data_IF_749485779891
#
_entry.id   IF_749485779891
#
_cell.length_a   1.000
_cell.length_b   1.000
_cell.length_c   1.000
_cell.angle_alpha   90.00
_cell.angle_beta   90.00
_cell.angle_gamma   90.00
#
_symmetry.space_group_name_H-M   'P 1'
#
loop_
_entity.id
_entity.type
_entity.pdbx_description
1 polymer ?
#
# COMPACT_ATOMS: atom_id res chain seq x y z
N UNK A 1 -6.10 12.93 10.37
CA UNK A 1 -5.71 14.04 10.28
C UNK A 1 -3.96 14.12 10.54
N UNK A 2 -3.28 14.51 9.54
CA UNK A 2 -1.61 14.59 10.33
C UNK A 2 -1.32 15.74 10.84
N UNK A 3 -0.91 15.49 11.61
CA UNK A 3 0.10 16.55 12.04
C UNK A 3 1.19 16.51 11.76
N UNK A 4 1.84 18.45 11.35
CA UNK A 4 2.94 18.94 10.18
C UNK A 4 3.31 20.07 11.81
N UNK A 5 4.76 19.64 11.75
CA UNK A 5 5.79 20.26 12.16
C UNK A 5 6.44 21.14 11.08
N UNK A 6 6.32 23.02 10.97
CA UNK A 6 6.87 23.41 9.94
C UNK A 6 8.19 23.85 10.44
N UNK A 7 9.19 23.85 10.07
CA UNK A 7 10.41 24.62 10.56
C UNK A 7 11.76 25.18 9.55
N UNK A 8 12.14 26.41 9.34
CA UNK A 8 13.43 26.95 8.26
C UNK A 8 12.99 25.68 7.16
N UNK A 9 11.91 25.64 6.15
CA UNK A 9 12.04 24.46 4.99
C UNK A 9 11.94 23.34 5.27
N UNK A 10 12.09 22.58 6.52
CA UNK A 10 11.59 21.39 6.89
C UNK A 10 10.46 21.19 7.23
N UNK A 11 10.25 20.20 7.08
CA UNK A 11 8.25 19.60 7.28
C UNK A 11 8.37 18.51 7.92
N UNK A 12 7.80 18.05 9.21
CA UNK A 12 7.73 16.81 9.85
C UNK A 12 6.07 16.60 9.98
N UNK A 13 5.84 15.30 9.52
CA UNK A 13 4.10 15.01 9.26
C UNK A 13 4.48 13.52 10.11
N UNK A 14 3.10 13.20 10.29
CA UNK A 14 2.67 11.94 10.81
C UNK A 14 1.23 11.89 10.98
N UNK A 15 0.65 10.53 9.92
CA UNK A 15 -0.34 9.94 10.22
C UNK A 15 -0.81 9.12 10.59
N UNK A 16 -2.09 8.32 11.42
CA UNK A 16 -2.48 7.15 11.61
C UNK A 16 -3.07 6.58 10.10
N UNK A 17 -2.73 5.36 10.18
CA UNK A 17 -3.92 4.71 9.17
C UNK A 17 -4.46 3.97 9.65
N UNK A 18 -5.59 3.22 9.94
CA UNK A 18 -6.50 2.45 9.56
C UNK A 18 -7.73 2.17 8.92
N UNK A 19 -8.19 1.06 9.13
CA UNK A 19 -9.47 0.41 8.19
C UNK A 19 -10.06 -0.85 8.54
N UNK A 20 -11.40 -0.77 8.18
CA UNK A 20 -12.03 -1.81 8.42
C UNK A 20 -13.43 -2.46 6.91
N UNK A 21 -12.66 -2.96 6.65
CA UNK A 21 -13.20 -3.51 5.31
C UNK A 21 -14.37 -4.77 5.40
N UNK A 22 -15.61 -5.20 5.28
CA UNK A 22 -16.13 -5.72 5.04
C UNK A 22 -16.76 -6.42 4.42
N UNK A 23 -16.41 -7.26 3.30
CA UNK A 23 -16.92 -7.78 2.18
C UNK A 23 -17.98 -8.69 2.63
N UNK A 24 -19.22 -8.27 1.39
CA UNK A 24 -20.16 -8.98 2.20
C UNK A 24 -20.35 -10.66 1.51
N UNK A 25 -20.96 -11.39 1.73
CA UNK A 25 -21.41 -12.68 1.51
C UNK A 25 -21.82 -12.50 -0.03
N UNK A 26 -21.18 -13.80 -0.92
CA UNK A 26 -21.35 -14.01 -1.93
C UNK A 26 -21.61 -15.04 -1.62
N UNK A 27 -22.83 -15.81 -2.58
CA UNK A 27 -22.95 -17.29 -2.88
C UNK A 27 -22.64 -18.09 -3.99
N UNK A 28 -21.60 -18.81 -4.41
CA UNK A 28 -21.29 -19.32 -5.36
C UNK A 28 -21.48 -21.35 -4.51
N UNK A 29 -22.77 -21.71 -6.11
CA UNK A 29 -22.92 -22.81 -5.79
C UNK A 29 -23.94 -23.22 -3.62
N UNK A 30 -24.50 -22.47 -3.93
CA UNK A 30 -25.44 -22.32 -2.53
C UNK A 30 -24.44 -22.20 -0.90
N UNK A 31 -23.22 -21.68 -1.19
CA UNK A 31 -22.05 -21.73 -0.36
C UNK A 31 -22.01 -20.12 -0.17
N UNK A 32 -22.13 -19.66 1.26
CA UNK A 32 -22.37 -18.15 1.53
C UNK A 32 -20.56 -18.18 1.73
N UNK A 33 -19.80 -16.95 1.72
CA UNK A 33 -18.52 -16.50 1.65
C UNK A 33 -18.14 -15.11 1.82
N UNK A 34 -17.32 -14.59 2.79
CA UNK A 34 -17.52 -13.24 3.14
C UNK A 34 -16.03 -13.09 4.27
N UNK A 35 -15.20 -11.75 4.21
CA UNK A 35 -14.01 -11.47 4.70
C UNK A 35 -14.21 -10.38 5.78
N UNK A 36 -13.75 -10.47 6.20
CA UNK A 36 -13.20 -9.23 7.42
C UNK A 36 -12.10 -8.85 7.59
N UNK A 37 -11.87 -7.99 7.38
CA UNK A 37 -10.34 -6.59 7.31
C UNK A 37 -9.90 -5.88 8.35
N UNK A 38 -9.22 -6.21 9.06
CA UNK A 38 -8.93 -4.84 10.24
C UNK A 38 -7.55 -4.76 10.23
N UNK A 39 -6.85 -3.25 9.77
CA UNK A 39 -5.46 -2.96 10.15
C UNK A 39 -5.36 -1.64 10.76
N UNK A 40 -4.53 -1.36 11.39
CA UNK A 40 -3.58 -0.32 12.01
C UNK A 40 -2.23 -0.46 12.14
N UNK A 41 -2.02 1.10 11.84
CA UNK A 41 -0.97 1.59 12.01
C UNK A 41 -0.23 3.13 11.49
N UNK A 42 0.62 3.58 10.95
CA UNK A 42 1.00 4.81 11.43
C UNK A 42 2.47 4.90 10.15
N UNK A 43 2.03 6.44 9.58
CA UNK A 43 3.12 6.76 8.64
C UNK A 43 4.02 8.18 9.14
N UNK A 44 4.80 8.10 9.58
CA UNK A 44 5.41 9.73 9.44
C UNK A 44 6.85 9.60 8.62
N UNK A 45 6.77 11.00 8.46
CA UNK A 45 8.33 11.30 7.46
C UNK A 45 8.24 13.13 7.63
N UNK A 46 9.57 13.37 7.05
CA UNK A 46 9.63 14.48 6.74
C UNK A 46 10.42 15.08 5.36
N UNK A 47 10.35 16.17 5.46
CA UNK A 47 10.53 16.61 4.26
C UNK A 47 11.17 17.98 3.97
N UNK A 48 12.69 18.26 3.11
CA UNK A 48 13.25 19.78 3.26
C UNK A 48 12.61 20.36 2.07
N UNK A 49 12.40 21.53 1.88
CA UNK A 49 11.51 22.38 0.55
C UNK A 49 13.20 23.39 0.52
N UNK A 50 13.80 23.17 -1.07
CA UNK A 50 14.75 24.04 -1.09
C UNK A 50 14.58 25.13 -2.46
N UNK A 51 14.98 26.09 -2.71
CA UNK A 51 15.24 26.92 -4.14
C UNK A 51 16.69 25.73 -4.94
N UNK A 52 15.61 25.67 -6.22
CA UNK A 52 16.25 24.73 -7.31
C UNK A 52 16.52 25.50 -8.37
N UNK A 53 17.37 26.34 -9.01
CA UNK A 53 17.38 26.96 -10.09
C UNK A 53 15.88 28.29 -10.38
N UNK A 54 15.28 27.90 -11.15
CA UNK A 54 14.17 28.57 -11.00
C UNK A 54 12.83 27.99 -10.61
N UNK A 55 12.54 26.87 -9.77
CA UNK A 55 12.25 26.55 -9.07
C UNK A 55 12.29 26.06 -7.50
N UNK A 56 11.40 25.37 -7.27
CA UNK A 56 11.79 24.96 -5.76
C UNK A 56 11.63 23.02 -6.17
N UNK A 57 12.45 22.87 -5.02
CA UNK A 57 12.64 21.32 -4.99
C UNK A 57 12.50 20.54 -3.48
N UNK A 58 11.82 19.70 -3.53
CA UNK A 58 11.52 19.30 -2.20
C UNK A 58 12.26 17.52 -1.81
N UNK A 59 12.87 17.47 -1.11
CA UNK A 59 13.13 15.69 -1.17
C UNK A 59 13.12 15.68 0.53
N UNK A 60 12.24 14.26 0.53
CA UNK A 60 11.80 13.59 1.40
C UNK A 60 11.95 12.22 2.00
N UNK A 61 11.47 11.55 3.29
CA UNK A 61 11.84 10.55 3.74
C UNK A 61 10.95 9.84 4.69
N UNK A 62 10.06 8.75 4.48
CA UNK A 62 8.71 8.56 5.07
C UNK A 62 9.28 7.13 5.45
N UNK A 63 8.69 6.94 6.61
CA UNK A 63 8.10 5.72 7.12
C UNK A 63 7.03 4.81 7.56
N UNK A 64 7.10 3.83 7.50
CA UNK A 64 5.40 3.55 7.46
C UNK A 64 5.49 1.86 8.48
N UNK A 65 4.58 1.56 9.12
CA UNK A 65 4.59 0.69 10.34
C UNK A 65 3.15 0.19 10.21
N UNK A 66 2.57 -1.08 9.99
CA UNK A 66 1.33 -1.36 10.82
C UNK A 66 1.41 -2.88 10.79
N UNK A 67 0.02 -3.60 11.34
CA UNK A 67 -0.68 -4.40 11.65
C UNK A 67 -2.25 -4.93 11.41
N UNK A 68 -2.60 -6.00 11.19
CA UNK A 68 -3.79 -6.18 10.95
C UNK A 68 -4.56 -7.94 10.88
N UNK A 69 -5.31 -7.56 10.74
CA UNK A 69 -5.96 -9.37 10.45
C UNK A 69 -6.77 -9.22 9.74
N UNK A 70 -7.41 -10.81 8.82
CA UNK A 70 -8.41 -10.65 7.95
C UNK A 70 -9.07 -12.45 8.09
N UNK A 71 -10.10 -12.10 8.42
CA UNK A 71 -11.01 -13.35 8.92
C UNK A 71 -12.22 -14.00 7.85
N UNK A 72 -12.05 -14.94 7.56
CA UNK A 72 -13.44 -15.78 6.68
C UNK A 72 -14.38 -15.46 7.09
N UNK A 73 -15.47 -15.75 6.87
CA UNK A 73 -16.70 -15.50 7.19
C UNK A 73 -17.34 -16.62 5.86
N UNK A 74 -18.75 -17.15 6.84
CA UNK A 74 -19.47 -17.84 5.78
C UNK A 74 -19.70 -19.50 6.04
N UNK A 75 -19.78 -19.82 5.21
CA UNK A 75 -20.15 -21.67 5.51
C UNK A 75 -18.67 -22.42 5.01
N UNK A 76 -17.42 -21.70 5.11
CA UNK A 76 -16.28 -22.09 4.28
C UNK A 76 -15.60 -22.24 6.18
N UNK A 77 -14.60 -23.13 6.07
CA UNK A 77 -14.03 -23.24 7.08
C UNK A 77 -13.23 -21.64 7.29
N UNK A 78 -12.96 -21.23 8.80
CA UNK A 78 -12.68 -20.33 9.35
C UNK A 78 -10.98 -20.19 8.66
N UNK A 79 -10.86 -18.95 8.48
CA UNK A 79 -9.26 -18.90 7.91
C UNK A 79 -8.83 -17.36 8.47
N UNK A 80 -7.52 -17.53 8.84
CA UNK A 80 -7.56 -15.86 9.34
C UNK A 80 -6.21 -16.30 9.02
N UNK A 81 -6.13 -14.41 8.72
CA UNK A 81 -4.67 -14.06 8.32
C UNK A 81 -4.43 -12.93 9.40
N UNK A 82 -3.40 -13.20 9.93
CA UNK A 82 -2.55 -12.11 10.82
C UNK A 82 -1.46 -11.69 9.64
N UNK A 83 -1.07 -9.62 9.63
CA UNK A 83 -0.13 -9.70 8.80
C UNK A 83 0.61 -8.30 9.79
N UNK A 84 1.90 -7.92 9.31
CA UNK A 84 2.62 -6.97 9.81
C UNK A 84 3.15 -6.63 8.54
N UNK A 85 3.49 -5.56 8.36
CA UNK A 85 4.47 -4.58 7.42
C UNK A 85 4.96 -3.25 8.50
N UNK A 86 6.20 -3.23 6.68
CA UNK A 86 6.71 -1.58 7.49
C UNK A 86 7.58 -1.47 6.01
N UNK A 87 7.53 -0.14 6.10
CA UNK A 87 8.34 0.52 4.68
C UNK A 87 8.64 1.59 4.97
N UNK A 88 9.72 1.54 3.94
CA UNK A 88 10.52 3.34 3.86
C UNK A 88 10.66 3.65 2.17
N UNK A 89 10.22 4.87 2.56
CA UNK A 89 10.18 5.62 0.95
C UNK A 89 11.19 6.61 1.08
N UNK A 90 12.06 7.08 -0.22
CA UNK A 90 12.51 8.42 -0.40
C UNK A 90 11.92 9.19 -1.02
N UNK A 91 11.58 10.32 -1.38
CA UNK A 91 10.35 10.89 -2.10
C UNK A 91 10.96 12.47 -2.78
N UNK A 92 11.02 12.74 -3.65
CA UNK A 92 11.46 14.21 -4.67
C UNK A 92 10.51 14.90 -5.14
N UNK A 93 10.26 15.79 -5.75
CA UNK A 93 9.91 16.86 -6.15
C UNK A 93 10.44 18.22 -6.73
N UNK A 94 9.76 18.62 -7.83
CA UNK A 94 10.51 19.79 -8.75
C UNK A 94 9.42 20.56 -9.08
N UNK A 95 9.08 22.02 -8.25
CA UNK A 95 8.14 22.58 -9.20
C UNK A 95 9.04 24.03 -9.68
N UNK A 96 8.73 24.08 -11.15
CA UNK A 96 9.46 25.27 -11.58
C UNK A 96 8.14 25.97 -12.68
N UNK A 97 7.63 27.10 -12.80
CA UNK A 97 6.41 27.34 -13.41
C UNK A 97 4.98 26.97 -13.39
N UNK A 98 4.85 26.35 -14.97
CA UNK A 98 3.69 25.54 -14.26
C UNK A 98 4.36 23.73 -14.96
N UNK A 99 5.14 23.15 -14.25
CA UNK A 99 5.70 21.97 -14.41
C UNK A 99 5.73 21.37 -12.89
N UNK A 100 5.22 20.14 -12.86
CA UNK A 100 5.57 19.78 -11.37
C UNK A 100 5.79 18.15 -11.85
N UNK A 101 7.15 17.70 -11.13
CA UNK A 101 7.40 16.63 -11.14
C UNK A 101 7.69 15.64 -9.99
N UNK A 102 7.63 14.86 -9.58
CA UNK A 102 7.61 13.90 -8.41
C UNK A 102 8.13 12.48 -8.50
N UNK A 103 8.91 12.22 -8.18
CA UNK A 103 9.68 10.77 -8.09
C UNK A 103 9.58 10.23 -6.57
N UNK A 104 9.37 8.89 -6.77
CA UNK A 104 9.70 8.33 -5.07
C UNK A 104 10.10 6.99 -5.63
N UNK A 105 11.00 6.29 -4.36
CA UNK A 105 11.20 5.12 -4.43
C UNK A 105 10.91 4.29 -2.90
N UNK A 106 10.44 3.76 -2.85
CA UNK A 106 9.92 2.64 -1.97
C UNK A 106 10.44 1.32 -1.75
N UNK A 107 10.51 0.70 -0.24
CA UNK A 107 10.97 -0.67 -0.06
C UNK A 107 9.69 -1.00 1.24
N UNK A 108 9.35 -2.18 0.78
CA UNK A 108 8.47 -2.60 2.75
C UNK A 108 8.29 -4.11 2.76
N UNK A 109 8.26 -4.36 3.38
CA UNK A 109 8.27 -6.36 3.93
C UNK A 109 7.14 -5.98 4.66
N UNK A 110 6.44 -7.28 4.42
CA UNK A 110 5.08 -7.83 5.07
C UNK A 110 5.35 -8.97 5.72
N UNK A 111 4.34 -9.89 6.34
CA UNK A 111 4.94 -10.90 7.34
C UNK A 111 3.61 -11.13 7.79
N UNK A 112 3.01 -12.67 6.89
CA UNK A 112 1.53 -13.30 7.01
C UNK A 112 1.57 -14.26 7.39
N UNK A 113 0.90 -14.43 8.57
CA UNK A 113 0.86 -15.78 9.44
C UNK A 113 -1.09 -16.30 8.98
N UNK A 114 -0.71 -17.60 8.02
CA UNK A 114 -2.29 -17.81 7.97
C UNK A 114 -2.26 -18.88 8.61
N UNK A 115 -3.92 -19.00 8.87
CA UNK A 115 -4.51 -20.16 9.70
C UNK A 115 -5.73 -20.55 8.77
N UNK A 116 -5.78 -22.23 9.59
CA UNK A 116 -7.02 -22.81 8.66
C UNK A 116 -7.45 -23.59 9.55
N UNK A 117 -8.99 -24.07 10.02
CA UNK A 117 -9.04 -24.92 10.61
C UNK A 117 -9.02 -26.29 9.64
N UNK A 118 -9.33 -27.26 10.61
CA UNK A 118 -9.44 -28.87 9.87
C UNK A 118 -11.02 -28.90 10.27
N UNK A 119 -11.87 -29.59 9.58
CA UNK A 119 -12.72 -29.80 9.63
C UNK A 119 -13.05 -31.01 10.17
N UNK A 120 -13.51 -31.46 11.38
CA UNK A 120 -13.36 -32.70 12.35
C UNK A 120 -14.13 -33.33 11.82
N UNK A 121 -15.02 -33.16 10.74
CA UNK A 121 -15.52 -34.41 10.00
C UNK A 121 -15.33 -34.75 8.89
N UNK A 122 -13.96 -34.78 8.91
CA UNK A 122 -12.94 -35.42 8.12
C UNK A 122 -12.43 -36.43 9.12
N UNK A 123 -11.94 -36.42 10.45
CA UNK A 123 -11.56 -37.39 11.09
C UNK A 123 -9.95 -36.78 11.52
N UNK A 124 -9.96 -35.85 10.65
CA UNK A 124 -8.51 -34.76 11.03
C UNK A 124 -8.97 -33.67 11.83
N UNK A 125 -8.73 -33.62 13.09
CA UNK A 125 -9.02 -31.95 13.66
C UNK A 125 -7.54 -31.35 14.01
N UNK A 126 -7.76 -30.02 13.67
CA UNK A 126 -6.26 -29.53 14.39
C UNK A 126 -6.41 -28.43 13.21
N UNK A 127 -5.32 -27.20 12.66
CA UNK A 127 -4.91 -26.43 12.51
C UNK A 127 -3.74 -26.49 11.06
N UNK A 128 -4.19 -26.22 10.14
CA UNK A 128 -3.29 -25.65 8.80
C UNK A 128 -2.57 -24.49 9.28
N UNK A 129 -1.68 -24.52 9.12
CA UNK A 129 -0.51 -23.18 9.64
C UNK A 129 0.72 -22.54 8.24
N UNK A 130 0.47 -21.35 7.75
CA UNK A 130 1.78 -20.87 6.61
C UNK A 130 2.05 -20.03 7.10
N UNK A 131 3.16 -19.29 6.96
CA UNK A 131 4.13 -18.50 6.75
C UNK A 131 4.60 -17.63 5.96
N UNK A 132 4.29 -16.49 5.44
CA UNK A 132 4.09 -16.03 3.89
C UNK A 132 5.12 -14.59 4.63
N UNK A 133 6.34 -14.48 3.71
CA UNK A 133 7.15 -13.51 3.70
C UNK A 133 7.06 -12.16 2.64
N UNK A 134 6.73 -11.28 2.11
CA UNK A 134 6.64 -10.42 1.02
C UNK A 134 7.58 -9.11 1.25
N UNK A 135 8.11 -8.92 -0.06
CA UNK A 135 8.77 -7.39 -0.28
C UNK A 135 8.49 -7.10 -1.50
N UNK A 136 8.04 -5.95 -1.23
CA UNK A 136 8.37 -4.77 -2.22
C UNK A 136 9.05 -3.84 -2.46
N UNK A 137 9.27 -3.91 -3.61
CA UNK A 137 9.91 -2.55 -4.28
C UNK A 137 9.21 -1.49 -5.36
N UNK A 138 9.44 -0.26 -4.57
CA UNK A 138 8.62 0.47 -6.02
C UNK A 138 9.07 1.87 -6.60
N UNK A 139 8.67 1.89 -7.32
CA UNK A 139 9.33 3.15 -8.27
C UNK A 139 8.70 4.22 -8.97
N UNK A 140 8.60 5.31 -8.71
CA UNK A 140 7.34 6.25 -9.51
C UNK A 140 8.36 7.20 -9.98
N UNK A 141 7.74 7.82 -10.97
CA UNK A 141 8.00 9.33 -11.11
C UNK A 141 6.90 9.76 -12.08
N UNK A 142 6.46 11.00 -11.65
CA UNK A 142 5.06 11.37 -12.38
C UNK A 142 5.46 13.33 -12.74
N UNK A 143 4.72 13.75 -14.13
CA UNK A 143 4.90 14.89 -14.35
C UNK A 143 3.60 15.52 -14.53
N UNK A 144 3.27 16.52 -13.47
CA UNK A 144 2.06 17.32 -14.40
C UNK A 144 2.24 18.72 -14.78
N UNK A 145 1.55 19.26 -15.63
CA UNK A 145 1.79 20.56 -16.35
C UNK A 145 0.44 20.93 -15.92
N UNK A 146 0.25 22.49 -15.52
CA UNK A 146 -0.53 23.17 -15.51
C UNK A 146 -1.11 24.20 -16.27
N UNK A 147 -1.86 23.66 -17.59
CA UNK A 147 -2.38 25.26 -18.28
C UNK A 147 -3.89 25.98 -17.61
N UNK A 148 -3.40 27.09 -17.45
CA UNK A 148 -4.54 28.34 -17.18
C UNK A 148 -5.19 28.61 -18.69
N UNK A 149 -6.25 28.93 -18.39
CA UNK A 149 -7.47 28.86 -19.31
C UNK A 149 -8.27 29.98 -18.70
N UNK A 150 -8.74 30.86 -19.75
CA UNK A 150 -10.04 32.33 -18.79
C UNK A 150 -11.15 31.19 -18.61
N UNK A 151 -11.30 29.80 -19.15
CA UNK A 151 -12.75 29.41 -18.07
C UNK A 151 -12.48 28.30 -16.98
N UNK A 152 -11.13 27.47 -17.49
CA UNK A 152 -10.89 26.33 -16.28
C UNK A 152 -9.20 26.35 -16.67
N UNK A 153 -8.35 25.60 -15.51
CA UNK A 153 -7.26 25.38 -15.10
C UNK A 153 -7.55 23.89 -15.81
N UNK A 154 -6.17 23.44 -16.81
CA UNK A 154 -6.33 21.96 -17.26
C UNK A 154 -4.79 21.45 -16.33
N UNK A 155 -4.90 20.05 -16.12
CA UNK A 155 -3.61 20.06 -15.75
C UNK A 155 -3.81 18.56 -15.56
N UNK A 156 -3.14 17.95 -17.05
CA UNK A 156 -2.83 16.84 -17.98
C UNK A 156 -1.07 16.26 -16.93
N UNK A 157 -1.68 15.19 -17.14
CA UNK A 157 -0.46 14.60 -16.15
C UNK A 157 -0.10 13.15 -16.72
N UNK A 158 1.57 12.82 -16.66
CA UNK A 158 2.07 11.41 -17.05
C UNK A 158 2.99 10.77 -15.90
N UNK A 159 3.08 9.67 -16.04
CA UNK A 159 3.49 8.91 -15.02
C UNK A 159 4.05 7.41 -15.40
N UNK A 160 5.04 6.86 -14.78
CA UNK A 160 5.57 5.52 -14.69
C UNK A 160 5.44 5.55 -13.42
N UNK A 161 4.96 4.15 -13.15
CA UNK A 161 5.36 3.25 -11.85
C UNK A 161 5.82 1.99 -12.04
N UNK A 162 6.94 1.61 -11.44
CA UNK A 162 7.48 0.00 -11.44
C UNK A 162 7.56 -0.60 -10.03
N UNK A 163 6.56 -1.70 -10.11
CA UNK A 163 6.70 -2.88 -8.63
C UNK A 163 7.27 -3.68 -8.75
N UNK A 164 8.00 -4.51 -8.17
CA UNK A 164 8.84 -5.83 -8.37
C UNK A 164 8.37 -6.47 -6.67
N UNK A 165 6.87 -7.12 -6.74
CA UNK A 165 6.82 -8.11 -5.87
C UNK A 165 7.74 -9.29 -5.61
N UNK A 166 8.50 -9.88 -4.49
CA UNK A 166 8.85 -10.82 -4.34
C UNK A 166 8.11 -11.38 -2.95
N UNK A 167 7.67 -12.50 -3.09
CA UNK A 167 6.94 -13.71 -2.24
C UNK A 167 8.04 -15.06 -1.72
N UNK A 168 8.33 -14.54 -0.37
CA UNK A 168 9.60 -15.69 -0.23
C UNK A 168 8.87 -17.25 0.29
N UNK A 169 9.94 -18.46 -0.07
CA UNK A 169 9.28 -19.82 0.21
C UNK A 169 8.61 -19.78 1.53
N UNK A 170 7.54 -20.42 1.43
CA UNK A 170 7.05 -21.14 2.39
C UNK A 170 6.59 -21.99 2.59
N UNK A 171 6.43 -22.76 3.68
CA UNK A 171 5.80 -24.02 4.51
C UNK A 171 4.77 -24.40 4.65
N UNK A 172 3.73 -25.05 4.45
CA UNK A 172 2.39 -25.41 4.79
C UNK A 172 2.44 -26.73 5.94
N UNK A 173 2.35 -25.84 7.38
CA UNK A 173 2.60 -27.00 8.35
C UNK A 173 1.30 -27.32 9.18
N UNK A 174 0.74 -28.70 9.60
CA UNK A 174 -0.12 -29.08 10.34
C UNK A 174 0.11 -28.41 11.95
N UNK A 175 -0.82 -28.34 12.92
CA UNK A 175 -0.83 -28.14 14.16
C UNK A 175 0.22 -28.52 14.77
N UNK A 176 0.15 -30.05 14.53
CA UNK A 176 0.62 -31.52 15.44
C UNK A 176 2.19 -31.59 15.33
N UNK A 177 2.60 -30.81 14.06
CA UNK A 177 4.06 -30.72 13.75
C UNK A 177 4.19 -31.47 11.92
N UNK A 178 5.22 -31.51 11.50
CA UNK A 178 5.22 -31.64 9.66
C UNK A 178 4.93 -31.23 8.96
N UNK A 179 5.36 -30.88 7.88
CA UNK A 179 5.78 -30.12 7.45
C UNK A 179 4.59 -30.61 5.81
N UNK A 180 3.65 -30.26 5.87
CA UNK A 180 2.35 -30.80 4.79
C UNK A 180 3.10 -30.57 2.96
N UNK A 181 3.83 -29.28 2.93
CA UNK A 181 4.30 -28.96 1.55
C UNK A 181 5.08 -27.81 1.43
N UNK A 182 5.90 -27.48 0.80
CA UNK A 182 6.53 -26.24 0.67
C UNK A 182 6.87 -25.62 -0.73
N UNK A 183 6.18 -24.32 -1.23
CA UNK A 183 6.08 -23.42 -1.80
C UNK A 183 7.63 -22.91 -1.83
N UNK A 184 7.92 -22.56 -3.26
CA UNK A 184 9.45 -21.69 -3.47
C UNK A 184 8.62 -20.37 -3.98
N UNK A 185 9.65 -19.41 -3.23
CA UNK A 185 9.30 -17.92 -3.40
C UNK A 185 9.07 -17.35 -4.94
N UNK A 186 8.46 -16.57 -5.22
CA UNK A 186 8.15 -15.96 -6.77
C UNK A 186 8.13 -14.25 -6.48
N UNK A 187 8.94 -13.86 -7.63
CA UNK A 187 9.10 -12.58 -8.23
C UNK A 187 8.48 -12.20 -9.38
N UNK A 188 7.82 -10.91 -9.10
CA UNK A 188 6.93 -10.51 -10.36
C UNK A 188 6.99 -9.23 -10.06
N UNK A 189 6.81 -8.56 -11.53
CA UNK A 189 7.13 -7.05 -11.84
C UNK A 189 5.87 -6.59 -12.20
N UNK A 190 5.34 -5.22 -11.92
CA UNK A 190 4.48 -4.64 -12.26
C UNK A 190 4.40 -3.00 -13.16
N UNK A 191 4.38 -2.81 -14.25
CA UNK A 191 4.17 -1.61 -14.82
C UNK A 191 3.27 -0.73 -14.83
N UNK A 192 3.21 0.33 -14.09
CA UNK A 192 2.14 1.13 -14.57
C UNK A 192 2.06 2.23 -15.35
N UNK A 193 1.28 3.05 -16.18
CA UNK A 193 1.26 4.17 -17.07
C UNK A 193 0.29 5.53 -16.67
N UNK A 194 -0.12 5.83 -15.93
CA UNK A 194 -0.88 6.50 -15.10
C UNK A 194 -0.98 7.89 -15.82
N UNK A 195 -1.93 8.09 -16.64
CA UNK A 195 -2.38 8.96 -17.27
C UNK A 195 -3.55 9.69 -17.38
N UNK A 196 -3.80 10.94 -17.50
CA UNK A 196 -5.19 11.71 -17.08
C UNK A 196 -4.83 12.81 -17.08
N UNK A 197 -5.65 14.01 -17.01
CA UNK A 197 -6.28 15.03 -16.68
C UNK A 197 -7.22 15.48 -15.62
N UNK A 198 -6.74 16.50 -15.06
CA UNK A 198 -7.81 17.37 -14.06
C UNK A 198 -7.79 18.74 -13.96
N UNK A 199 -8.93 18.68 -14.59
CA UNK A 199 -9.61 19.88 -14.65
C UNK A 199 -10.61 20.78 -13.32
N UNK A 200 -9.93 22.23 -12.65
CA UNK A 200 -10.35 22.64 -11.90
C UNK A 200 -11.00 24.15 -12.92
N UNK A 201 -12.06 24.91 -11.88
CA UNK A 201 -12.42 26.09 -12.45
C UNK A 201 -12.53 26.88 -10.81
N UNK A 202 -11.21 27.84 -11.25
CA UNK A 202 -11.32 28.28 -10.18
C UNK A 202 -11.98 30.35 -10.13
N UNK A 203 -12.47 30.50 -9.01
CA UNK A 203 -13.42 31.55 -9.00
C UNK A 203 -12.84 32.34 -8.04
N UNK A 204 -12.51 33.59 -9.38
CA UNK A 204 -12.43 34.75 -8.79
C UNK A 204 -13.85 35.46 -7.45
N UNK A 205 -13.40 35.80 -6.12
CA UNK A 205 -14.28 36.46 -5.99
C UNK A 205 -13.59 38.01 -6.17
N UNK A 206 -14.42 38.89 -6.19
CA UNK A 206 -14.07 40.54 -6.03
C UNK A 206 -14.38 40.94 -4.99
#
# INVERSE_FOLDING_TARGET
KGTNLHEDGFDLWANAIYGANRTRDFSAGGLDAGYDTDFAGGVIGGDWTFDAGAGKGRVGLALNVGAGDTKSRGDFNSTKNDFDFWGVSVYGGWNMDNINVVADLGYSASKNELKQDIPSSLGMGGKIKADVDSDVITAGVKAEYMVKTDVLDVMPHVGVRYMAVKTDSFSTKLDQGGDLFRTDGDLQHVWQFPVGVNLSKSFETE
#
